data_IF_114800124441
#
_entry.id   IF_114800124441
#
_cell.length_a   1.000
_cell.length_b   1.000
_cell.length_c   1.000
_cell.angle_alpha   90.00
_cell.angle_beta   90.00
_cell.angle_gamma   90.00
#
_symmetry.space_group_name_H-M   'P 1'
#
loop_
_entity.id
_entity.type
_entity.pdbx_description
1 polymer ?
#
# COMPACT_ATOMS: atom_id res chain seq x y z
N UNK A 1 24.52 12.93 31.16
CA UNK A 1 25.33 12.16 30.02
C UNK A 1 24.83 10.89 30.34
N UNK A 2 24.65 10.62 31.76
CA UNK A 2 24.22 9.20 32.03
C UNK A 2 22.71 8.29 31.97
N UNK A 3 22.04 9.39 32.11
CA UNK A 3 20.48 9.13 31.78
C UNK A 3 20.44 9.04 30.14
N UNK A 4 20.68 9.97 29.26
CA UNK A 4 20.88 10.38 28.22
C UNK A 4 20.88 8.75 27.42
N UNK A 5 22.41 8.14 27.68
CA UNK A 5 23.10 7.33 27.10
C UNK A 5 22.42 5.90 27.50
N UNK A 6 21.53 5.33 28.82
CA UNK A 6 21.04 4.75 29.10
C UNK A 6 19.26 4.70 28.13
N UNK A 7 18.70 5.72 28.43
CA UNK A 7 17.66 5.74 27.49
C UNK A 7 18.17 5.25 25.95
N UNK A 8 18.59 5.99 25.50
CA UNK A 8 19.52 5.68 23.93
C UNK A 8 19.39 3.96 24.05
N UNK A 9 20.42 3.64 24.92
CA UNK A 9 20.89 2.11 24.82
C UNK A 9 19.25 1.09 25.07
N UNK A 10 18.18 1.87 25.89
CA UNK A 10 17.14 0.96 26.05
C UNK A 10 16.74 1.12 25.11
N UNK A 11 16.38 2.21 24.18
CA UNK A 11 15.73 2.61 22.48
C UNK A 11 15.91 1.54 21.61
N UNK A 12 17.67 1.43 21.47
CA UNK A 12 18.12 0.42 20.76
C UNK A 12 18.26 -0.41 20.67
N UNK A 13 17.69 -1.12 22.02
CA UNK A 13 17.54 -2.40 22.61
C UNK A 13 16.53 -2.80 21.62
N UNK A 14 15.34 -2.02 22.30
CA UNK A 14 13.73 -2.32 22.08
C UNK A 14 13.53 -2.30 20.39
N UNK A 15 14.83 -2.07 19.47
CA UNK A 15 14.33 -1.80 18.21
C UNK A 15 14.92 -2.65 17.58
N UNK A 16 16.24 -3.77 18.01
CA UNK A 16 16.84 -4.53 17.66
C UNK A 16 15.88 -5.76 16.66
N UNK A 17 14.68 -6.19 16.53
CA UNK A 17 13.98 -6.99 15.75
C UNK A 17 13.90 -6.31 14.67
N UNK A 18 13.73 -4.61 14.19
CA UNK A 18 13.62 -3.91 13.28
C UNK A 18 15.19 -4.10 12.18
N UNK A 19 16.25 -4.40 13.05
CA UNK A 19 17.54 -4.00 12.82
C UNK A 19 17.70 -5.10 12.15
N UNK A 20 17.41 -6.22 12.46
CA UNK A 20 17.40 -7.70 12.27
C UNK A 20 16.34 -7.58 10.69
N UNK A 21 15.33 -7.78 10.83
CA UNK A 21 14.33 -7.54 9.79
C UNK A 21 15.47 -6.70 8.51
N UNK A 22 15.88 -5.61 8.78
CA UNK A 22 16.38 -5.03 7.66
C UNK A 22 17.68 -5.59 7.08
N UNK A 23 17.88 -6.30 7.92
CA UNK A 23 19.72 -7.04 6.98
C UNK A 23 18.79 -8.26 6.65
N UNK A 24 18.06 -8.97 7.24
CA UNK A 24 17.47 -10.00 6.43
C UNK A 24 16.95 -9.88 4.91
N UNK A 25 16.03 -8.74 5.10
CA UNK A 25 15.46 -8.39 3.97
C UNK A 25 16.83 -7.78 2.48
N UNK A 26 17.39 -6.79 3.23
CA UNK A 26 18.94 -6.53 2.50
C UNK A 26 19.65 -7.30 1.88
N UNK A 27 19.98 -8.57 2.82
CA UNK A 27 20.12 -9.91 2.28
C UNK A 27 19.61 -10.63 1.16
N UNK A 28 17.89 -10.59 1.34
CA UNK A 28 17.26 -11.87 0.06
C UNK A 28 17.36 -10.56 -1.07
N UNK A 29 16.74 -9.46 -0.97
CA UNK A 29 16.84 -8.58 -2.03
C UNK A 29 18.14 -8.88 -3.06
N UNK A 30 19.40 -8.79 -2.54
CA UNK A 30 20.48 -8.96 -3.25
C UNK A 30 20.79 -10.26 -4.00
N UNK A 31 19.66 -11.16 -3.20
CA UNK A 31 19.77 -12.33 -4.00
C UNK A 31 18.75 -12.58 -5.20
N UNK A 32 18.35 -11.41 -5.32
CA UNK A 32 17.14 -11.17 -6.16
C UNK A 32 17.61 -10.83 -7.76
N UNK A 33 16.90 -11.65 -8.47
CA UNK A 33 17.66 -11.09 -10.00
C UNK A 33 16.62 -10.54 -10.80
N UNK A 34 16.67 -8.94 -10.70
CA UNK A 34 15.42 -7.66 -11.19
C UNK A 34 15.22 -7.23 -12.33
N UNK A 35 16.20 -7.83 -13.22
CA UNK A 35 16.10 -8.02 -14.61
C UNK A 35 14.79 -8.68 -14.83
N UNK A 36 14.21 -8.66 -15.07
CA UNK A 36 12.53 -9.36 -15.16
C UNK A 36 11.35 -8.47 -14.96
N UNK A 37 10.56 -9.13 -16.32
CA UNK A 37 8.96 -8.13 -16.96
C UNK A 37 9.19 -6.72 -16.71
N UNK A 38 8.42 -6.86 -16.17
CA UNK A 38 7.93 -4.89 -16.13
C UNK A 38 9.05 -4.20 -15.67
N UNK A 39 10.17 -4.56 -14.88
CA UNK A 39 10.95 -3.71 -14.71
C UNK A 39 12.21 -3.71 -15.80
N UNK A 40 12.24 -4.86 -16.72
CA UNK A 40 13.46 -4.39 -17.79
C UNK A 40 12.74 -3.01 -18.60
N UNK A 41 11.00 -3.56 -18.64
CA UNK A 41 10.47 -2.80 -19.81
C UNK A 41 10.42 -0.78 -19.02
N UNK A 42 10.40 -0.99 -17.51
CA UNK A 42 10.70 0.77 -17.10
C UNK A 42 12.11 0.85 -17.47
N UNK A 43 13.42 0.26 -17.21
CA UNK A 43 14.53 0.37 -17.13
C UNK A 43 14.89 0.55 -18.96
N UNK A 44 14.14 0.40 -19.30
CA UNK A 44 14.56 0.55 -20.75
C UNK A 44 13.66 1.70 -21.11
N UNK A 45 12.52 2.26 -20.71
CA UNK A 45 11.95 3.47 -21.15
C UNK A 45 12.51 4.73 -20.53
N UNK A 46 13.02 4.38 -19.21
CA UNK A 46 13.75 5.36 -18.59
C UNK A 46 15.60 5.59 -19.23
N UNK A 47 15.84 4.91 -20.10
CA UNK A 47 17.21 4.74 -21.19
C UNK A 47 17.08 5.61 -22.29
N UNK A 48 15.69 5.63 -22.56
CA UNK A 48 15.25 6.24 -24.13
C UNK A 48 14.38 6.99 -23.96
N UNK A 49 13.87 7.81 -23.01
CA UNK A 49 13.20 8.76 -22.67
C UNK A 49 13.74 9.80 -21.69
N UNK A 50 13.75 10.77 -22.11
CA UNK A 50 13.39 12.17 -21.11
C UNK A 50 12.41 11.68 -19.84
N UNK A 51 12.70 12.35 -18.84
CA UNK A 51 12.09 12.13 -17.65
C UNK A 51 10.70 12.74 -17.74
N UNK A 52 10.84 14.30 -18.90
CA UNK A 52 9.29 14.68 -18.78
C UNK A 52 8.38 13.74 -20.06
N UNK A 53 9.65 13.69 -21.41
CA UNK A 53 8.74 12.76 -22.32
C UNK A 53 7.80 11.47 -21.52
N UNK A 54 8.55 10.50 -20.70
CA UNK A 54 8.20 9.53 -19.81
C UNK A 54 6.66 9.95 -18.88
N UNK A 55 6.69 11.04 -18.71
CA UNK A 55 5.96 11.47 -17.71
C UNK A 55 4.40 11.88 -18.32
N UNK A 56 4.71 12.74 -19.89
CA UNK A 56 3.65 12.71 -20.65
C UNK A 56 3.58 11.60 -21.29
N UNK A 57 4.12 10.92 -21.85
CA UNK A 57 3.59 9.42 -21.97
C UNK A 57 2.78 9.05 -21.24
N UNK A 58 3.73 8.55 -20.03
CA UNK A 58 2.12 7.72 -19.33
C UNK A 58 0.81 8.68 -18.85
N UNK A 59 0.79 9.88 -18.96
CA UNK A 59 -0.57 10.34 -18.73
C UNK A 59 -1.45 10.51 -19.85
N UNK A 60 -0.73 10.32 -20.94
CA UNK A 60 -1.38 10.47 -22.00
C UNK A 60 -1.91 8.87 -22.24
N UNK A 61 -1.54 8.13 -22.14
CA UNK A 61 -1.24 6.68 -22.57
C UNK A 61 -1.64 5.60 -21.77
N UNK A 62 -0.91 5.73 -20.52
CA UNK A 62 -1.40 4.65 -19.40
C UNK A 62 -2.31 4.93 -18.19
N UNK A 63 -1.65 5.82 -17.35
CA UNK A 63 -1.81 5.94 -16.02
C UNK A 63 -1.85 7.35 -15.52
N UNK A 64 -3.05 7.30 -14.33
CA UNK A 64 -2.61 8.55 -13.43
C UNK A 64 -1.48 8.64 -12.15
N UNK A 65 -0.95 7.15 -12.43
CA UNK A 65 -0.12 7.42 -11.51
C UNK A 65 1.71 7.77 -11.44
N UNK A 66 1.71 8.98 -11.97
CA UNK A 66 2.70 10.35 -12.30
C UNK A 66 3.46 9.83 -10.69
N UNK A 67 3.27 10.56 -9.98
CA UNK A 67 4.10 9.95 -8.26
C UNK A 67 5.11 8.48 -8.41
N UNK A 68 4.64 7.92 -8.60
CA UNK A 68 5.22 6.54 -8.44
C UNK A 68 5.70 6.38 -10.04
N UNK A 69 5.67 6.22 -10.66
CA UNK A 69 5.98 6.01 -12.14
C UNK A 69 7.09 6.72 -11.85
N UNK A 70 6.89 8.21 -11.54
CA UNK A 70 8.51 8.77 -11.36
C UNK A 70 9.41 8.13 -10.49
N UNK A 71 9.57 7.86 -9.49
CA UNK A 71 9.66 7.03 -8.66
C UNK A 71 10.66 6.02 -9.33
N UNK A 72 10.00 5.01 -10.50
CA UNK A 72 9.94 4.26 -11.09
C UNK A 72 11.16 4.57 -12.49
N UNK A 73 11.05 5.48 -12.70
CA UNK A 73 11.85 6.06 -13.83
C UNK A 73 13.40 6.11 -13.57
N UNK A 74 13.38 6.88 -12.02
CA UNK A 74 14.75 6.75 -11.62
C UNK A 74 15.58 5.36 -10.89
N UNK A 75 14.38 4.56 -10.06
CA UNK A 75 15.24 3.68 -9.62
C UNK A 75 14.84 2.03 -10.43
N UNK A 76 14.10 2.03 -11.68
CA UNK A 76 14.15 1.15 -12.65
C UNK A 76 16.05 0.79 -13.67
N UNK A 77 16.54 1.65 -13.07
CA UNK A 77 18.07 1.75 -13.58
C UNK A 77 19.38 1.67 -12.49
N UNK A 78 18.88 1.84 -11.32
CA UNK A 78 19.45 1.47 -10.16
C UNK A 78 19.00 0.14 -8.97
N UNK A 79 18.90 -0.54 -9.84
CA UNK A 79 18.77 -1.89 -8.64
C UNK A 79 19.25 -1.92 -7.09
N UNK A 80 20.55 -1.50 -7.62
CA UNK A 80 21.39 -1.70 -5.52
C UNK A 80 19.98 -0.42 -4.63
N UNK A 81 19.73 1.04 -5.31
CA UNK A 81 19.22 1.89 -4.52
C UNK A 81 17.73 1.28 -4.16
N UNK A 82 17.13 0.58 -5.42
CA UNK A 82 16.09 -0.29 -4.78
C UNK A 82 15.85 -1.49 -3.65
N UNK A 83 16.80 -2.22 -4.15
CA UNK A 83 17.06 -3.20 -2.85
C UNK A 83 16.80 -2.63 -1.40
N UNK A 84 18.08 -1.33 -1.49
CA UNK A 84 18.30 -0.51 0.24
C UNK A 84 16.74 0.20 0.59
N UNK A 85 16.36 0.89 -0.79
CA UNK A 85 14.85 1.52 0.03
C UNK A 85 13.71 0.52 0.24
N UNK A 86 14.10 -0.42 -0.35
CA UNK A 86 12.56 -1.44 -0.59
C UNK A 86 12.83 -2.41 1.06
N UNK A 87 14.01 -2.56 1.41
CA UNK A 87 13.85 -3.18 2.78
C UNK A 87 13.88 -1.87 4.13
N UNK A 88 14.07 -1.07 3.54
CA UNK A 88 14.05 0.39 4.15
C UNK A 88 12.43 0.58 4.63
N UNK A 89 11.75 0.53 3.94
CA UNK A 89 10.52 0.94 3.59
C UNK A 89 9.31 -0.69 3.90
N UNK A 90 9.49 -1.29 4.11
CA UNK A 90 9.40 -3.22 4.41
C UNK A 90 9.60 -3.17 5.83
N UNK A 91 10.96 -2.52 6.49
CA UNK A 91 11.05 -2.45 8.05
C UNK A 91 10.21 -1.79 8.55
N UNK A 92 10.28 -0.47 7.84
CA UNK A 92 9.21 0.90 8.32
C UNK A 92 7.70 0.13 8.30
N UNK A 93 7.60 -0.14 7.37
CA UNK A 93 5.59 -0.93 7.03
C UNK A 93 5.47 -1.83 8.86
N UNK A 94 6.71 -3.04 9.16
CA UNK A 94 6.41 -3.35 10.07
C UNK A 94 6.71 -2.55 11.34
N UNK A 95 7.46 -1.59 11.44
CA UNK A 95 7.45 -0.64 12.55
C UNK A 95 6.19 0.39 12.97
N UNK A 96 5.48 0.69 11.86
CA UNK A 96 4.41 1.36 11.78
C UNK A 96 2.84 0.13 12.37
N UNK A 97 2.84 -0.78 11.67
CA UNK A 97 1.70 -1.85 11.86
C UNK A 97 2.34 -1.74 13.29
N UNK A 98 3.08 -2.02 14.33
CA UNK A 98 3.13 -2.05 15.81
C UNK A 98 2.58 -1.01 16.42
N UNK A 99 3.45 0.56 15.99
CA UNK A 99 2.93 1.58 16.28
C UNK A 99 1.07 1.96 16.28
N UNK A 100 0.57 1.49 15.23
CA UNK A 100 -0.80 1.83 15.57
C UNK A 100 -1.29 0.84 15.74
N UNK A 101 -1.41 -0.71 15.57
CA UNK A 101 -2.42 -1.26 15.79
C UNK A 101 -2.20 -2.27 16.84
N UNK A 102 -0.54 -2.13 17.41
CA UNK A 102 -0.03 -3.47 18.61
C UNK A 102 0.37 -2.52 19.74
N UNK A 103 0.42 -3.42 21.42
CA UNK A 103 0.82 -2.95 22.63
C UNK A 103 2.40 -3.17 22.11
N UNK A 104 3.71 -1.90 22.50
CA UNK A 104 4.78 -1.99 22.20
C UNK A 104 5.82 -2.59 22.92
N UNK A 105 5.65 -4.12 23.00
CA UNK A 105 6.16 -5.05 23.57
C UNK A 105 6.94 -5.99 22.39
N UNK A 106 7.73 -6.54 22.81
CA UNK A 106 8.94 -7.50 22.06
C UNK A 106 8.69 -7.93 21.26
N UNK A 107 7.20 -9.04 21.80
CA UNK A 107 6.32 -10.30 21.29
C UNK A 107 5.80 -9.91 19.93
N UNK A 108 5.25 -8.60 20.28
CA UNK A 108 4.38 -8.14 19.08
C UNK A 108 5.37 -7.11 18.13
N UNK A 109 6.68 -6.66 18.30
CA UNK A 109 7.32 -6.67 17.13
C UNK A 109 7.98 -7.57 16.43
N UNK A 110 8.46 -8.75 17.11
CA UNK A 110 8.59 -9.44 16.27
C UNK A 110 8.03 -10.68 15.39
N UNK A 111 6.45 -10.28 15.72
CA UNK A 111 5.44 -10.85 15.28
C UNK A 111 5.61 -9.74 13.89
N UNK A 112 4.90 -8.37 13.99
CA UNK A 112 4.74 -7.68 12.93
C UNK A 112 6.28 -7.72 12.32
N UNK A 113 7.31 -7.90 12.24
CA UNK A 113 8.51 -8.57 11.61
C UNK A 113 8.14 -10.03 10.54
N UNK A 114 7.86 -10.87 11.69
CA UNK A 114 7.27 -12.17 10.99
C UNK A 114 6.40 -12.13 9.53
N UNK A 115 5.06 -11.34 10.28
CA UNK A 115 4.56 -10.57 9.35
C UNK A 115 4.87 -10.39 7.99
N UNK A 116 5.57 -8.93 8.28
CA UNK A 116 6.52 -8.23 6.69
C UNK A 116 7.24 -9.51 6.16
N UNK A 117 7.52 -10.41 6.48
CA UNK A 117 8.43 -11.78 5.41
C UNK A 117 7.34 -12.61 5.26
N UNK A 118 6.15 -12.83 5.51
CA UNK A 118 5.41 -13.62 4.51
C UNK A 118 4.94 -13.00 3.30
N UNK A 119 5.57 -11.57 2.80
CA UNK A 119 5.27 -11.18 1.71
C UNK A 119 6.37 -11.60 0.67
N UNK A 120 5.44 -12.39 -0.49
CA UNK A 120 6.55 -13.27 -1.54
C UNK A 120 7.08 -12.65 -2.16
N UNK A 121 8.47 -11.67 -2.02
CA UNK A 121 9.54 -11.07 -2.15
C UNK A 121 10.44 -11.82 -3.21
N UNK A 122 10.58 -13.09 -3.20
CA UNK A 122 10.91 -13.72 -4.02
C UNK A 122 10.69 -14.13 -5.46
N UNK A 123 8.94 -13.79 -5.53
CA UNK A 123 7.98 -14.24 -6.49
C UNK A 123 8.66 -13.10 -7.59
N UNK A 124 9.58 -13.00 -8.66
CA UNK A 124 10.11 -12.27 -9.29
C UNK A 124 9.01 -12.63 -10.83
N UNK A 125 8.18 -13.45 -10.29
CA UNK A 125 7.27 -13.39 -11.64
C UNK A 125 6.07 -12.04 -11.51
N UNK A 126 5.58 -11.48 -10.39
CA UNK A 126 4.68 -10.87 -9.88
C UNK A 126 5.04 -10.01 -8.51
N UNK A 127 4.96 -10.45 -7.53
CA UNK A 127 5.23 -10.06 -6.31
C UNK A 127 6.26 -9.77 -5.92
N UNK A 128 7.33 -10.00 -6.11
CA UNK A 128 8.93 -9.54 -5.76
C UNK A 128 9.22 -8.38 -6.70
N UNK A 129 8.28 -8.17 -8.16
CA UNK A 129 9.19 -7.04 -9.10
C UNK A 129 9.07 -5.42 -8.07
N UNK A 130 9.95 -4.82 -9.06
CA UNK A 130 10.60 -3.74 -8.36
C UNK A 130 9.21 -2.64 -8.70
N UNK A 131 8.97 -3.19 -9.67
CA UNK A 131 7.58 -2.08 -10.54
C UNK A 131 6.33 -2.26 -9.77
N UNK A 132 6.46 -3.99 -9.15
CA UNK A 132 5.44 -4.34 -8.11
C UNK A 132 5.21 -3.63 -7.09
N UNK A 133 6.10 -3.78 -5.93
CA UNK A 133 6.59 -3.04 -5.00
C UNK A 133 6.59 -1.68 -4.65
N UNK A 134 6.82 -0.98 -5.88
CA UNK A 134 6.70 0.32 -5.79
C UNK A 134 5.42 1.08 -6.38
N UNK A 135 4.76 -0.01 -7.12
CA UNK A 135 3.50 0.53 -7.39
C UNK A 135 2.72 0.28 -6.36
N UNK A 136 2.79 -0.85 -5.37
CA UNK A 136 1.56 -1.24 -3.94
C UNK A 136 2.29 -1.89 -3.02
N UNK A 137 3.31 -1.88 -2.81
CA UNK A 137 3.72 -2.37 -1.24
C UNK A 137 4.71 -0.61 -0.38
N UNK A 138 5.00 -0.22 -1.55
CA UNK A 138 5.24 1.57 -1.27
C UNK A 138 4.00 2.26 -0.39
N UNK A 139 2.57 2.03 -1.50
CA UNK A 139 1.81 2.95 -0.96
C UNK A 139 1.10 2.41 0.15
N UNK A 140 0.98 0.75 0.16
CA UNK A 140 0.62 1.01 1.50
C UNK A 140 1.38 1.27 2.81
N UNK A 141 2.79 1.76 2.48
CA UNK A 141 3.89 1.75 3.63
C UNK A 141 3.09 3.86 3.65
N UNK A 142 3.11 4.05 3.03
CA UNK A 142 2.52 5.83 2.92
C UNK A 142 1.32 5.66 3.42
N UNK A 143 0.15 4.52 3.04
CA UNK A 143 -1.28 4.96 4.01
C UNK A 143 -0.86 4.74 5.55
N UNK A 144 0.32 3.61 5.80
CA UNK A 144 0.51 3.33 7.24
C UNK A 144 0.95 4.93 7.98
N UNK A 145 1.43 5.71 7.09
CA UNK A 145 2.37 7.09 7.63
C UNK A 145 1.30 7.70 7.98
N UNK A 146 0.08 7.75 6.93
CA UNK A 146 -1.27 8.68 7.36
C UNK A 146 -1.98 8.50 8.22
N UNK A 147 -1.71 6.87 8.40
CA UNK A 147 -2.69 6.22 9.45
C UNK A 147 -2.27 6.52 10.57
N UNK A 148 -1.06 6.65 11.37
CA UNK A 148 -0.15 6.89 12.07
C UNK A 148 -0.57 8.09 13.16
N UNK A 149 -0.38 9.35 12.11
CA UNK A 149 -0.31 10.49 12.43
C UNK A 149 -2.15 11.01 12.67
N UNK A 150 -2.99 10.30 12.02
CA UNK A 150 -4.49 10.09 12.18
C UNK A 150 -4.51 9.68 13.80
N UNK A 151 -4.13 8.32 13.88
CA UNK A 151 -3.89 8.35 14.97
C UNK A 151 -3.56 8.84 16.29
N UNK A 152 -2.60 9.56 15.69
CA UNK A 152 -2.43 10.83 16.73
C UNK A 152 -2.95 11.81 17.31
N UNK A 153 -3.81 12.43 15.51
CA UNK A 153 -4.87 13.47 16.14
C UNK A 153 -6.01 12.83 16.54
N UNK A 154 -6.31 11.87 16.43
CA UNK A 154 -7.44 11.26 17.25
C UNK A 154 -7.10 11.06 18.61
N UNK A 155 -6.34 10.95 19.45
CA UNK A 155 -5.81 11.26 20.62
C UNK A 155 -5.56 12.59 21.42
N UNK A 156 -5.42 13.71 20.50
CA UNK A 156 -5.66 14.82 20.55
C UNK A 156 -4.37 15.52 21.06
N UNK A 157 -3.26 14.16 20.36
CA UNK A 157 -1.63 14.79 20.28
C UNK A 157 -1.69 16.15 19.21
N UNK A 158 -1.01 16.86 19.27
CA UNK A 158 -0.72 17.98 18.29
C UNK A 158 0.14 17.88 17.79
N UNK A 159 0.09 17.55 16.23
CA UNK A 159 1.20 17.92 15.28
C UNK A 159 1.73 18.60 15.16
N UNK A 160 3.05 18.93 14.68
CA UNK A 160 4.27 19.57 14.16
C UNK A 160 3.94 19.61 13.00
N UNK A 161 4.96 21.47 12.86
CA UNK A 161 4.17 21.05 11.55
C UNK A 161 4.79 20.49 10.35
N UNK A 162 5.82 19.68 10.56
CA UNK A 162 6.96 18.87 9.46
C UNK A 162 6.00 17.50 9.33
N UNK A 163 4.78 16.96 10.57
CA UNK A 163 4.31 15.84 10.62
C UNK A 163 3.03 16.11 9.34
N UNK A 164 2.74 17.14 9.45
CA UNK A 164 1.82 17.19 8.47
C UNK A 164 2.44 17.30 6.90
N UNK A 165 3.31 18.16 6.46
CA UNK A 165 3.95 17.75 5.52
C UNK A 165 4.26 16.28 5.23
N UNK A 166 4.76 15.62 6.33
CA UNK A 166 5.32 14.36 5.83
C UNK A 166 3.93 13.33 5.69
N UNK A 167 2.92 13.45 6.56
CA UNK A 167 1.73 13.09 5.91
C UNK A 167 1.35 13.35 4.61
N UNK A 168 0.91 14.82 4.15
CA UNK A 168 0.28 15.18 2.79
C UNK A 168 1.16 14.31 2.00
N UNK A 169 2.61 14.04 1.85
CA UNK A 169 3.51 13.72 1.05
C UNK A 169 3.15 11.95 1.21
N UNK A 170 2.81 11.24 2.24
CA UNK A 170 2.59 9.89 2.27
C UNK A 170 1.47 9.86 1.58
N UNK A 171 -0.21 10.77 2.40
CA UNK A 171 -1.46 10.47 1.16
C UNK A 171 -1.07 10.86 -0.23
N UNK A 172 -0.38 11.93 -0.75
CA UNK A 172 -0.34 11.70 -2.27
C UNK A 172 0.21 10.93 -3.04
N UNK A 173 1.47 10.22 -2.38
CA UNK A 173 2.07 9.39 -3.11
C UNK A 173 1.11 8.07 -2.99
N UNK A 174 0.13 7.80 -1.62
CA UNK A 174 -0.58 6.66 -1.80
C UNK A 174 -1.95 6.55 -2.35
N UNK A 175 -2.55 7.80 -2.62
CA UNK A 175 -3.63 8.36 -3.34
C UNK A 175 -3.40 8.44 -4.59
N UNK A 176 -2.02 8.41 -5.55
CA UNK A 176 -1.54 8.16 -6.65
C UNK A 176 -1.81 7.04 -7.47
N UNK A 177 -2.41 5.96 -6.32
CA UNK A 177 -2.80 5.05 -7.13
C UNK A 177 -3.98 4.26 -7.26
N UNK A 178 -5.08 4.02 -7.33
CA UNK A 178 -6.35 3.73 -7.18
C UNK A 178 -6.76 2.87 -6.38
N UNK A 179 -5.72 2.20 -5.69
CA UNK A 179 -6.68 1.06 -4.47
C UNK A 179 -6.45 1.89 -3.04
N UNK A 180 -5.13 2.87 -3.82
CA UNK A 180 -4.56 3.72 -2.12
C UNK A 180 -5.52 4.77 -1.76
N UNK A 181 -6.04 5.55 -3.33
CA UNK A 181 -7.23 6.74 -2.75
C UNK A 181 -8.30 5.90 -2.30
N UNK A 182 -8.76 4.74 -3.00
CA UNK A 182 -9.89 3.98 -2.67
C UNK A 182 -10.09 3.95 -0.86
N UNK A 183 -8.82 3.17 -0.43
CA UNK A 183 -8.62 3.04 0.56
C UNK A 183 -8.72 4.15 1.98
N UNK A 184 -7.71 4.97 1.41
CA UNK A 184 -7.46 6.41 2.20
C UNK A 184 -8.96 7.37 2.45
N UNK A 185 -9.77 7.10 0.66
CA UNK A 185 -11.03 7.93 0.66
C UNK A 185 -11.96 7.23 2.10
N UNK A 186 -12.05 5.75 1.94
CA UNK A 186 -13.10 4.79 2.77
C UNK A 186 -12.78 5.34 4.05
N UNK A 187 -11.54 5.11 4.47
CA UNK A 187 -10.88 5.51 6.21
C UNK A 187 -11.22 6.54 6.47
N UNK A 188 -10.84 7.86 5.30
CA UNK A 188 -11.45 9.10 6.01
C UNK A 188 -13.25 9.48 6.40
N UNK A 189 -13.72 8.31 4.83
CA UNK A 189 -15.20 8.87 5.44
C UNK A 189 -15.52 8.16 6.53
N UNK A 190 -15.21 7.08 6.91
CA UNK A 190 -15.50 6.25 8.01
C UNK A 190 -15.53 7.18 9.48
N UNK A 191 -13.54 7.58 9.46
CA UNK A 191 -13.64 8.33 10.38
C UNK A 191 -14.58 9.95 10.67
N UNK A 192 -14.93 10.79 9.34
CA UNK A 192 -16.02 11.21 9.75
C UNK A 192 -16.97 11.17 10.54
N UNK A 193 -17.64 9.72 10.15
CA UNK A 193 -18.75 9.39 10.39
C UNK A 193 -19.01 8.84 12.15
N UNK A 194 -17.52 8.37 12.18
CA UNK A 194 -16.87 7.99 13.71
C UNK A 194 -17.10 9.50 14.71
N UNK A 195 -16.47 10.91 14.10
CA UNK A 195 -16.72 12.17 14.63
C UNK A 195 -18.09 12.81 15.04
N UNK A 196 -18.89 12.38 13.97
CA UNK A 196 -20.10 12.98 13.78
C UNK A 196 -20.92 11.81 15.56
N UNK A 197 -20.94 10.64 14.86
CA UNK A 197 -21.35 9.96 16.07
C UNK A 197 -21.21 10.08 17.11
N UNK A 198 -20.07 10.03 18.20
CA UNK A 198 -19.00 10.54 19.44
C UNK A 198 -18.91 12.09 19.67
N UNK A 199 -19.65 12.77 18.78
CA UNK A 199 -19.81 14.68 19.11
C UNK A 199 -18.41 14.73 19.18
N UNK A 200 -17.72 14.48 18.31
CA UNK A 200 -15.76 14.99 18.41
C UNK A 200 -15.77 15.77 17.27
N UNK A 201 -14.61 16.94 17.42
CA UNK A 201 -14.62 17.64 16.61
C UNK A 201 -13.44 17.48 15.78
N UNK A 202 -13.84 17.35 14.50
CA UNK A 202 -12.92 17.43 13.17
C UNK A 202 -11.80 18.22 13.32
N UNK A 203 -10.54 18.08 13.20
CA UNK A 203 -9.12 18.38 13.48
C UNK A 203 -8.90 18.90 11.93
N UNK A 204 -7.69 20.08 11.73
CA UNK A 204 -7.45 20.54 10.95
C UNK A 204 -6.74 19.68 9.73
N UNK A 205 -5.98 18.57 10.51
CA UNK A 205 -5.50 17.55 10.25
C UNK A 205 -6.62 16.54 9.22
N UNK A 206 -7.61 16.20 9.75
CA UNK A 206 -8.57 15.40 8.75
C UNK A 206 -9.08 16.40 7.36
N UNK A 207 -9.34 17.84 8.13
CA UNK A 207 -9.55 18.66 6.59
C UNK A 207 -8.53 18.56 5.85
N UNK A 208 -7.00 19.06 6.11
CA UNK A 208 -6.60 19.02 5.00
C UNK A 208 -6.21 17.92 4.12
N UNK A 209 -6.60 16.54 4.64
CA UNK A 209 -6.29 15.50 4.45
C UNK A 209 -7.23 14.94 3.21
N UNK A 210 -8.68 15.18 3.34
CA UNK A 210 -10.29 15.20 2.38
C UNK A 210 -9.72 16.17 1.67
N UNK A 211 -9.34 17.41 1.23
CA UNK A 211 -9.04 17.97 0.29
C UNK A 211 -8.03 17.97 -0.15
N UNK A 212 -6.76 16.83 0.16
CA UNK A 212 -5.52 16.33 -0.82
C UNK A 212 -6.51 15.35 -1.68
N UNK A 213 -7.06 14.58 -0.67
CA UNK A 213 -8.05 12.90 -1.22
C UNK A 213 -9.10 12.94 -2.64
N UNK A 214 -9.71 14.52 -2.62
CA UNK A 214 -10.43 15.21 -3.21
C UNK A 214 -9.65 15.45 -4.70
N UNK A 215 -8.49 16.25 -4.54
CA UNK A 215 -7.85 16.88 -5.31
C UNK A 215 -7.11 15.44 -6.14
N UNK A 216 -6.82 14.10 -5.49
CA UNK A 216 -5.80 13.49 -6.15
C UNK A 216 -7.28 12.33 -6.78
N UNK A 217 -8.08 11.94 -6.28
CA UNK A 217 -10.02 11.59 -7.16
C UNK A 217 -9.84 12.44 -8.37
N UNK A 218 -9.80 13.53 -8.20
CA UNK A 218 -10.27 14.16 -9.86
C UNK A 218 -9.00 14.16 -10.57
N UNK A 219 -7.87 13.97 -10.18
CA UNK A 219 -6.74 13.76 -11.11
C UNK A 219 -6.32 12.32 -11.39
N UNK A 220 -6.96 11.75 -10.99
CA UNK A 220 -7.10 9.78 -10.89
C UNK A 220 -8.16 10.02 -12.41
N UNK A 221 -9.36 10.62 -12.35
CA UNK A 221 -10.68 10.10 -13.04
C UNK A 221 -10.67 11.26 -14.49
N UNK A 222 -9.76 12.01 -14.53
CA UNK A 222 -9.66 13.32 -15.41
C UNK A 222 -8.42 12.84 -16.21
N UNK A 223 -7.32 11.70 -16.01
CA UNK A 223 -6.50 11.50 -16.45
C UNK A 223 -6.85 10.67 -17.59
N UNK A 224 -6.30 11.00 -18.90
CA UNK A 224 -6.88 10.63 -20.89
C UNK A 224 -6.03 9.31 -20.59
N UNK A 225 -5.07 8.95 -19.83
CA UNK A 225 -4.38 7.32 -19.42
C UNK A 225 -4.81 6.20 -18.87
N UNK A 226 -5.69 6.42 -18.45
CA UNK A 226 -6.72 5.59 -17.17
C UNK A 226 -7.70 5.23 -18.34
N UNK A 227 -8.15 6.01 -19.17
CA UNK A 227 -9.25 5.50 -20.76
C UNK A 227 -8.87 4.34 -21.38
N UNK A 228 -7.12 4.83 -21.67
CA UNK A 228 -6.30 4.15 -22.80
C UNK A 228 -6.14 2.82 -22.39
N UNK A 229 -5.65 3.26 -21.29
CA UNK A 229 -5.58 1.87 -20.50
C UNK A 229 -6.62 0.82 -20.24
N UNK A 230 -7.76 1.61 -19.90
CA UNK A 230 -8.83 0.33 -19.75
C UNK A 230 -9.05 -0.12 -21.22
N UNK A 231 -9.17 0.57 -22.07
CA UNK A 231 -9.56 0.02 -23.38
C UNK A 231 -9.18 -0.99 -23.72
N UNK A 232 -7.42 -0.80 -23.79
CA UNK A 232 -6.29 -1.90 -24.18
C UNK A 232 -6.60 -3.03 -23.78
N UNK A 233 -6.78 -2.82 -22.03
CA UNK A 233 -7.00 -4.04 -21.50
C UNK A 233 -8.10 -5.26 -21.26
N UNK A 234 -8.66 -4.79 -21.62
CA UNK A 234 -10.22 -5.08 -22.43
C UNK A 234 -10.14 -6.01 -23.83
N UNK A 235 -9.16 -4.79 -24.52
CA UNK A 235 -9.39 -5.54 -25.87
C UNK A 235 -8.49 -6.57 -25.82
N UNK A 236 -7.61 -7.03 -24.86
CA UNK A 236 -6.18 -7.63 -24.77
C UNK A 236 -6.32 -8.62 -23.86
N UNK A 237 -7.78 -8.55 -23.10
CA UNK A 237 -7.79 -10.08 -21.92
C UNK A 237 -8.94 -10.66 -21.90
N UNK A 238 -10.23 -9.52 -21.91
CA UNK A 238 -11.34 -9.71 -21.78
C UNK A 238 -12.37 -8.93 -23.21
N UNK A 239 -12.19 -9.45 -24.25
CA UNK A 239 -13.01 -8.69 -25.15
C UNK A 239 -14.51 -8.60 -25.03
N UNK A 240 -15.68 -9.35 -24.26
CA UNK A 240 -16.95 -9.74 -24.32
C UNK A 240 -17.22 -8.90 -22.90
N UNK A 241 -16.08 -8.56 -22.09
CA UNK A 241 -16.44 -7.51 -20.85
C UNK A 241 -17.12 -6.89 -20.90
N UNK A 242 -17.70 -5.90 -22.21
CA UNK A 242 -19.05 -4.82 -22.49
C UNK A 242 -20.19 -5.13 -22.76
N UNK A 243 -20.33 -6.57 -23.29
CA UNK A 243 -21.43 -7.21 -23.12
C UNK A 243 -22.22 -7.44 -21.99
N UNK A 244 -21.26 -8.08 -20.56
CA UNK A 244 -21.48 -8.34 -19.66
C UNK A 244 -22.40 -7.42 -19.07
N UNK A 245 -23.45 -8.14 -17.97
CA UNK A 245 -24.59 -7.67 -17.17
C UNK A 245 -23.43 -6.78 -15.79
N UNK A 246 -23.87 -5.97 -15.62
CA UNK A 246 -23.42 -4.83 -13.46
C UNK A 246 -23.19 -6.88 -12.85
N UNK A 247 -24.45 -7.02 -12.52
CA UNK A 247 -23.94 -8.42 -11.96
C UNK A 247 -23.01 -9.41 -12.22
N UNK A 248 -23.14 -9.74 -13.66
CA UNK A 248 -21.99 -10.58 -13.68
C UNK A 248 -20.67 -10.39 -13.75
N UNK A 249 -20.60 -9.35 -13.70
CA UNK A 249 -19.30 -7.92 -13.88
C UNK A 249 -19.00 -8.45 -12.57
N UNK A 250 -19.55 -8.50 -11.40
CA UNK A 250 -19.42 -8.64 -9.80
C UNK A 250 -18.95 -9.70 -9.75
N UNK A 251 -20.08 -10.95 -10.03
CA UNK A 251 -19.85 -12.15 -9.54
C UNK A 251 -18.07 -12.99 -10.01
N UNK A 252 -17.86 -12.54 -11.48
CA UNK A 252 -16.41 -12.90 -11.86
C UNK A 252 -15.38 -11.82 -11.01
N UNK A 253 -15.58 -10.79 -10.83
CA UNK A 253 -14.67 -10.22 -9.62
C UNK A 253 -14.93 -10.56 -8.50
N UNK A 254 -15.43 -11.23 -7.70
CA UNK A 254 -15.80 -11.92 -6.60
C UNK A 254 -15.08 -13.28 -6.45
N UNK A 255 -15.89 -14.03 -7.58
CA UNK A 255 -14.91 -15.34 -8.02
C UNK A 255 -13.66 -15.64 -8.57
N UNK A 256 -12.97 -14.42 -8.57
CA UNK A 256 -11.80 -14.66 -9.27
C UNK A 256 -10.80 -13.93 -8.11
N UNK A 257 -11.46 -13.41 -7.09
CA UNK A 257 -10.17 -12.84 -5.90
C UNK A 257 -10.40 -14.37 -4.93
N UNK A 258 -11.86 -14.69 -4.47
CA UNK A 258 -12.19 -15.43 -3.28
C UNK A 258 -11.49 -16.95 -3.87
N UNK A 259 -11.81 -17.21 -5.30
CA UNK A 259 -11.65 -18.55 -5.56
C UNK A 259 -10.21 -18.84 -5.18
N UNK A 260 -8.62 -18.30 -5.86
CA UNK A 260 -7.41 -18.45 -5.52
C UNK A 260 -6.94 -17.90 -4.00
N UNK A 261 -7.51 -16.95 -3.68
CA UNK A 261 -7.54 -17.25 -1.86
C UNK A 261 -7.44 -18.36 -1.28
N UNK A 262 -8.85 -18.86 -1.44
CA UNK A 262 -9.24 -19.86 -0.51
C UNK A 262 -9.01 -21.18 -0.94
N UNK A 263 -8.62 -21.44 -2.20
CA UNK A 263 -8.26 -22.76 -3.37
C UNK A 263 -6.87 -23.10 -4.10
N UNK A 264 -6.35 -22.24 -4.43
CA UNK A 264 -4.96 -22.00 -4.55
C UNK A 264 -3.34 -21.34 -4.31
N UNK A 265 -3.93 -20.81 -2.81
CA UNK A 265 -2.81 -20.65 -2.45
C UNK A 265 -3.12 -20.01 -1.04
N UNK A 266 -2.29 -21.35 -0.33
CA UNK A 266 -2.46 -20.79 1.11
C UNK A 266 -1.77 -19.79 1.81
N UNK A 267 -0.69 -19.04 1.14
CA UNK A 267 0.06 -17.83 1.48
C UNK A 267 -0.92 -16.76 2.12
N UNK A 268 -1.70 -16.44 0.85
CA UNK A 268 -2.80 -15.24 1.27
C UNK A 268 -3.73 -15.73 2.55
N UNK A 269 -3.83 -16.84 2.59
CA UNK A 269 -4.92 -17.19 3.87
C UNK A 269 -4.26 -17.27 4.99
N UNK A 270 -3.20 -17.59 5.10
CA UNK A 270 -1.96 -17.71 6.26
C UNK A 270 -1.75 -15.87 6.79
N UNK A 271 -1.73 -15.13 6.00
CA UNK A 271 -1.45 -13.76 5.62
C UNK A 271 -2.80 -13.01 6.47
N UNK A 272 -3.80 -13.52 5.60
CA UNK A 272 -5.38 -12.91 6.67
C UNK A 272 -5.75 -13.53 7.72
N UNK A 273 -5.28 -14.72 7.87
CA UNK A 273 -5.43 -15.27 9.49
C UNK A 273 -4.91 -14.82 10.60
N UNK A 274 -3.46 -14.64 10.46
CA UNK A 274 -2.47 -14.46 11.04
C UNK A 274 -2.30 -12.63 11.31
N UNK A 275 -2.99 -12.17 10.34
CA UNK A 275 -3.81 -10.38 10.57
C UNK A 275 -4.30 -10.31 11.54
N UNK A 276 -5.94 -11.59 10.95
CA UNK A 276 -6.83 -11.50 12.04
C UNK A 276 -6.58 -11.92 13.51
N UNK A 277 -5.80 -12.82 13.90
CA UNK A 277 -5.36 -13.77 15.13
C UNK A 277 -4.77 -11.94 15.65
N UNK A 278 -3.96 -11.49 15.22
CA UNK A 278 -2.99 -9.98 15.46
C UNK A 278 -4.43 -9.44 16.08
N UNK A 279 -5.05 -8.67 14.77
CA UNK A 279 -6.19 -7.47 15.31
C UNK A 279 -7.24 -8.32 16.36
N UNK A 280 -7.63 -9.67 16.53
CA UNK A 280 -8.65 -10.00 17.72
C UNK A 280 -8.07 -9.99 18.85
N UNK A 281 -6.80 -10.45 19.33
CA UNK A 281 -5.80 -10.55 19.99
C UNK A 281 -5.42 -9.15 20.81
N UNK A 282 -5.44 -8.43 19.85
CA UNK A 282 -4.63 -6.92 20.27
C UNK A 282 -5.52 -5.89 20.81
N UNK A 283 -7.11 -5.90 20.49
CA UNK A 283 -7.65 -5.04 20.37
C UNK A 283 -8.92 -5.47 21.09
N UNK A 284 -8.85 -4.48 22.07
CA UNK A 284 -9.97 -4.80 23.62
C UNK A 284 -11.42 -3.81 23.50
N UNK A 285 -10.83 -2.64 22.60
CA UNK A 285 -12.04 -1.50 22.17
C UNK A 285 -12.68 -2.11 20.57
N UNK A 286 -14.18 -2.70 20.86
CA UNK A 286 -15.28 -2.86 19.97
C UNK A 286 -14.83 -1.81 18.70
N UNK A 287 -14.30 -0.74 18.77
CA UNK A 287 -14.42 0.06 17.72
C UNK A 287 -13.23 0.03 16.93
N UNK A 288 -11.95 0.21 17.52
CA UNK A 288 -10.59 -0.31 16.33
C UNK A 288 -11.35 -2.00 15.99
N UNK A 289 -11.72 -2.95 16.64
CA UNK A 289 -12.18 -4.00 16.23
C UNK A 289 -12.66 -3.61 14.63
N UNK A 290 -13.84 -2.52 14.67
CA UNK A 290 -15.01 -2.56 13.99
C UNK A 290 -13.94 -1.88 12.64
N UNK A 291 -13.36 -0.81 12.93
CA UNK A 291 -12.93 -0.45 12.05
C UNK A 291 -11.62 -0.92 11.03
N UNK A 292 -11.27 -2.21 11.83
CA UNK A 292 -10.12 -3.38 11.32
C UNK A 292 -10.80 -3.66 10.81
N UNK A 293 -11.92 -4.34 10.89
CA UNK A 293 -13.04 -4.76 10.10
C UNK A 293 -13.58 -4.63 9.04
N UNK A 294 -13.84 -3.37 9.00
CA UNK A 294 -14.01 -2.46 7.57
C UNK A 294 -13.13 -2.20 6.59
N UNK A 295 -11.68 -1.92 7.17
CA UNK A 295 -10.54 -2.27 6.48
C UNK A 295 -10.11 -3.67 6.00
N UNK A 296 -10.67 -4.19 6.55
CA UNK A 296 -10.13 -5.70 5.79
C UNK A 296 -11.45 -5.65 4.84
N UNK A 297 -12.24 -6.05 5.19
CA UNK A 297 -13.91 -6.12 4.14
C UNK A 297 -13.56 -5.06 3.05
N UNK A 298 -13.39 -3.62 3.08
CA UNK A 298 -12.70 -2.82 2.22
C UNK A 298 -11.54 -3.01 1.50
N UNK A 299 -10.46 -3.85 2.07
CA UNK A 299 -9.21 -4.45 1.48
C UNK A 299 -9.77 -5.71 0.49
N UNK A 300 -10.54 -6.67 0.83
CA UNK A 300 -11.45 -7.67 0.37
C UNK A 300 -12.42 -7.28 -0.99
N UNK A 301 -13.17 -6.08 -0.62
CA UNK A 301 -13.83 -5.90 -1.60
C UNK A 301 -12.89 -4.65 -2.57
N UNK A 302 -12.24 -4.00 -2.64
CA UNK A 302 -10.77 -3.78 -3.18
C UNK A 302 -9.93 -4.53 -3.99
N UNK A 303 -9.37 -5.39 -3.17
CA UNK A 303 -8.92 -6.66 -3.86
C UNK A 303 -9.91 -7.42 -5.12
N UNK A 304 -10.53 -7.27 -4.58
CA UNK A 304 -11.88 -8.36 -5.75
C UNK A 304 -12.22 -6.52 -6.60
N UNK A 305 -12.37 -5.20 -6.37
CA UNK A 305 -12.38 -4.39 -7.87
C UNK A 305 -11.11 -4.24 -8.67
N UNK A 306 -9.85 -4.53 -7.76
CA UNK A 306 -8.83 -3.86 -8.23
C UNK A 306 -8.66 -5.43 -9.35
N UNK A 307 -8.39 -6.35 -8.51
CA UNK A 307 -8.49 -7.90 -9.52
C UNK A 307 -9.63 -7.68 -10.72
N UNK A 308 -10.84 -7.15 -10.51
CA UNK A 308 -11.81 -7.16 -11.44
C UNK A 308 -11.41 -5.73 -12.92
N UNK A 309 -10.56 -4.89 -12.62
CA UNK A 309 -10.27 -3.89 -13.26
C UNK A 309 -8.79 -4.66 -13.96
N UNK A 310 -7.79 -5.85 -12.99
CA UNK A 310 -6.66 -6.23 -13.45
C UNK A 310 -6.73 -7.60 -14.09
N UNK A 311 -7.45 -8.09 -13.83
CA UNK A 311 -7.79 -9.50 -14.24
C UNK A 311 -9.05 -10.33 -14.71
N UNK A 312 -9.50 -9.35 -15.05
CA UNK A 312 -10.22 -8.96 -16.13
C UNK A 312 -9.72 -9.99 -17.11
N UNK A 313 -8.05 -10.04 -17.13
CA UNK A 313 -7.04 -10.00 -18.14
C UNK A 313 -6.83 -11.92 -17.73
N UNK A 314 -6.67 -12.48 -17.04
CA UNK A 314 -6.34 -13.66 -16.37
C UNK A 314 -7.59 -15.20 -16.49
N UNK A 315 -8.99 -14.55 -17.18
CA UNK A 315 -9.24 -15.51 -17.07
C UNK A 315 -9.89 -16.31 -18.03
N UNK A 316 -8.78 -16.44 -19.29
CA UNK A 316 -8.63 -17.21 -20.27
C UNK A 316 -7.54 -18.24 -19.85
N UNK A 317 -8.49 -19.62 -19.36
CA UNK A 317 -7.85 -20.87 -19.64
C UNK A 317 -7.40 -21.39 -17.93
#
# INVERSE_FOLDING_TARGET
MGKIMSKLKKQFISNIPYYVLFFILLFIHIQLNVSTGDDVNFAIRAKSMTFTDFNIYKYYNWSSRQLIESVLYFISVHSHVWMLLNSLVITIIAKLIEAIFCNHTIKMKILCCIGTLIYPLIDMSSAGWMATTINYYWPLGAILINLYYLKKANNFIKLKWYEYIISSIALLFAANQEQGFAILLGTYFFYIIYCFINKRKISFFVILNIVLIIASGTYIFTCPGNWVRKKQEIKNWFPDFGTLSFFRKIEIGISSTVYPILFKNNVPMLFLSSTLLIIINTFKNSLVKASTMIIFVMTLVFGVLGKYLVDCTRLSF
#
